data_IF_977143120012
#
_entry.id   IF_977143120012
#
_cell.length_a   1.000
_cell.length_b   1.000
_cell.length_c   1.000
_cell.angle_alpha   90.00
_cell.angle_beta   90.00
_cell.angle_gamma   90.00
#
_symmetry.space_group_name_H-M   'P 1'
#
loop_
_entity.id
_entity.type
_entity.pdbx_description
1 polymer ?
#
# COMPACT_ATOMS: atom_id res chain seq x y z
N UNK A 1 -3.91 21.22 6.02
CA UNK A 1 -5.43 20.88 6.03
C UNK A 1 -4.93 19.98 4.12
N UNK A 2 -5.43 18.54 4.56
CA UNK A 2 -4.92 17.50 3.13
C UNK A 2 -6.02 18.07 2.20
N UNK A 3 -6.02 18.59 0.46
CA UNK A 3 -7.13 18.33 -0.21
C UNK A 3 -7.75 17.47 0.15
N UNK A 4 -9.30 17.64 -0.68
CA UNK A 4 -9.58 16.79 -0.95
C UNK A 4 -9.30 15.52 -1.78
N UNK A 5 -9.09 16.34 -2.95
CA UNK A 5 -8.58 16.00 -4.40
C UNK A 5 -7.33 14.62 -3.83
N UNK A 6 -6.29 15.11 -2.91
CA UNK A 6 -5.14 14.47 -2.99
C UNK A 6 -5.40 12.75 -2.33
N UNK A 7 -6.39 12.68 -1.53
CA UNK A 7 -7.48 11.23 -0.59
C UNK A 7 -8.04 10.89 -2.23
N UNK A 8 -8.43 11.25 -3.60
CA UNK A 8 -8.96 10.77 -3.96
C UNK A 8 -7.86 9.97 -4.74
N UNK A 9 -6.73 10.75 -5.26
CA UNK A 9 -5.72 10.24 -5.48
C UNK A 9 -4.81 8.69 -4.61
N UNK A 10 -5.19 8.73 -3.51
CA UNK A 10 -4.17 8.01 -2.57
C UNK A 10 -4.69 6.84 -2.74
N UNK A 11 -4.16 5.94 -2.90
CA UNK A 11 -4.17 4.34 -2.90
C UNK A 11 -4.79 3.50 -1.28
N UNK A 12 -3.70 4.51 -0.51
CA UNK A 12 -4.65 4.00 0.93
C UNK A 12 -5.99 4.05 0.99
N UNK A 13 -5.75 5.64 1.29
CA UNK A 13 -7.51 5.51 1.29
C UNK A 13 -8.54 4.95 0.97
N UNK A 14 -8.62 4.68 -0.31
CA UNK A 14 -8.87 4.15 -1.63
C UNK A 14 -9.33 2.66 -1.00
N UNK A 15 -7.97 2.00 -0.48
CA UNK A 15 -7.71 0.76 0.36
C UNK A 15 -9.11 0.44 1.10
N UNK A 16 -8.93 1.55 2.39
CA UNK A 16 -9.85 1.48 3.58
C UNK A 16 -11.45 1.61 3.12
N UNK A 17 -11.61 2.83 1.80
CA UNK A 17 -13.06 2.73 1.43
C UNK A 17 -13.49 1.38 1.19
N UNK A 18 -12.76 0.77 0.35
CA UNK A 18 -12.68 -0.55 -0.51
C UNK A 18 -13.28 -1.54 0.71
N UNK A 19 -12.37 -2.02 1.92
CA UNK A 19 -12.44 -2.62 2.71
C UNK A 19 -13.53 -2.50 3.73
N UNK A 20 -13.36 -1.51 4.91
CA UNK A 20 -14.33 -0.83 5.31
C UNK A 20 -15.13 -0.32 4.95
N UNK A 21 -15.62 0.70 4.10
CA UNK A 21 -16.47 1.40 3.93
C UNK A 21 -17.67 0.74 3.29
N UNK A 22 -17.63 0.44 1.92
CA UNK A 22 -18.01 -0.26 1.05
C UNK A 22 -18.33 -2.16 1.01
N UNK A 23 -17.85 -2.29 1.50
CA UNK A 23 -17.84 -3.93 1.95
C UNK A 23 -18.61 -3.62 3.75
N UNK A 24 -18.45 -2.73 4.70
CA UNK A 24 -19.44 -2.79 5.48
C UNK A 24 -20.82 -2.48 5.60
N UNK A 25 -21.06 -1.91 3.81
CA UNK A 25 -22.96 -1.64 3.38
C UNK A 25 -23.28 -2.98 2.73
N UNK A 26 -22.64 -3.97 2.72
CA UNK A 26 -23.10 -4.92 2.18
C UNK A 26 -22.60 -5.48 0.66
N UNK A 27 -21.42 -4.59 0.13
CA UNK A 27 -21.05 -4.65 -1.38
C UNK A 27 -20.74 -6.28 -1.51
N UNK A 28 -20.78 -6.96 -2.02
CA UNK A 28 -19.99 -8.37 -2.76
C UNK A 28 -18.91 -7.99 -3.09
N UNK A 29 -17.66 -9.14 -2.96
CA UNK A 29 -16.22 -8.53 -3.51
C UNK A 29 -16.64 -8.22 -4.76
N UNK A 30 -17.20 -8.95 -5.58
CA UNK A 30 -17.14 -8.92 -7.33
C UNK A 30 -17.47 -7.38 -7.49
N UNK A 31 -18.60 -7.00 -6.74
CA UNK A 31 -19.53 -5.55 -7.13
C UNK A 31 -18.43 -4.51 -6.41
N UNK A 32 -17.45 -4.56 -5.54
CA UNK A 32 -16.98 -4.04 -5.38
C UNK A 32 -14.91 -3.66 -6.18
N UNK A 33 -15.16 -4.49 -6.51
CA UNK A 33 -13.79 -4.91 -7.48
C UNK A 33 -14.43 -3.97 -8.90
N UNK A 34 -15.12 -4.34 -9.11
CA UNK A 34 -16.02 -4.09 -10.72
C UNK A 34 -16.00 -2.34 -10.32
N UNK A 35 -16.72 -1.79 -9.09
CA UNK A 35 -16.60 -0.40 -8.82
C UNK A 35 -15.75 0.32 -8.59
N UNK A 36 -14.77 -0.10 -8.31
CA UNK A 36 -12.91 0.30 -7.89
C UNK A 36 -12.28 0.18 -8.94
N UNK A 37 -12.70 -0.63 -10.32
CA UNK A 37 -11.80 -0.43 -11.45
C UNK A 37 -12.77 0.74 -12.24
N UNK A 38 -13.86 1.08 -12.11
CA UNK A 38 -14.87 2.36 -12.86
C UNK A 38 -14.06 3.68 -11.99
N UNK A 39 -14.27 3.41 -11.12
CA UNK A 39 -13.73 4.48 -9.90
C UNK A 39 -12.48 5.25 -10.20
N UNK A 40 -11.32 4.44 -10.62
CA UNK A 40 -10.13 4.19 -11.34
C UNK A 40 -9.94 5.30 -12.54
N UNK A 41 -11.32 4.46 -13.54
CA UNK A 41 -10.82 5.01 -14.64
C UNK A 41 -11.16 6.64 -14.82
N UNK A 42 -12.42 7.13 -13.85
CA UNK A 42 -13.20 8.07 -13.62
C UNK A 42 -11.73 9.37 -12.98
N UNK A 43 -11.54 8.87 -12.12
CA UNK A 43 -9.94 9.52 -11.16
C UNK A 43 -9.05 9.90 -12.08
N UNK A 44 -8.73 9.45 -12.90
CA UNK A 44 -7.59 9.39 -14.34
C UNK A 44 -7.91 10.03 -15.07
N UNK A 45 -9.43 10.56 -16.00
CA UNK A 45 -10.25 10.91 -16.83
C UNK A 45 -10.29 12.75 -15.63
N UNK A 46 -10.61 12.91 -15.04
CA UNK A 46 -11.12 14.18 -14.59
C UNK A 46 -9.40 14.78 -13.89
N UNK A 47 -8.17 13.91 -13.71
CA UNK A 47 -6.73 14.25 -13.59
C UNK A 47 -6.29 14.63 -14.45
N UNK A 48 -6.53 14.55 -15.64
CA UNK A 48 -5.81 14.47 -16.79
C UNK A 48 -7.08 16.10 -17.56
N UNK A 49 -7.63 16.20 -16.84
CA UNK A 49 -8.99 17.32 -17.32
C UNK A 49 -8.71 18.63 -17.14
N UNK A 50 -8.83 19.54 -17.77
CA UNK A 50 -8.66 20.97 -17.78
C UNK A 50 -9.55 21.26 -15.80
N UNK A 51 -10.65 20.21 -15.95
CA UNK A 51 -11.38 20.31 -14.61
C UNK A 51 -10.48 19.79 -13.47
N UNK A 52 -9.34 19.22 -13.15
CA UNK A 52 -8.13 18.80 -12.34
C UNK A 52 -7.58 19.44 -11.78
N UNK A 53 -7.38 20.52 -12.89
CA UNK A 53 -6.55 21.81 -12.38
C UNK A 53 -7.85 22.42 -11.10
N UNK A 54 -8.85 22.99 -11.75
CA UNK A 54 -9.88 23.47 -11.18
C UNK A 54 -10.13 22.81 -9.45
N UNK A 55 -10.00 21.47 -9.64
CA UNK A 55 -10.35 20.64 -8.28
C UNK A 55 -9.14 20.58 -7.76
N UNK A 56 -8.14 20.48 -8.16
CA UNK A 56 -6.56 20.67 -7.29
C UNK A 56 -6.42 22.07 -6.59
N UNK A 57 -6.71 23.33 -7.34
CA UNK A 57 -6.97 24.62 -6.78
C UNK A 57 -7.95 25.17 -6.16
N UNK A 58 -9.10 24.27 -5.76
CA UNK A 58 -10.30 24.26 -4.82
C UNK A 58 -9.65 24.22 -3.18
N UNK A 59 -10.10 25.31 -2.32
CA UNK A 59 -9.55 25.42 -0.90
C UNK A 59 -10.41 24.54 -0.01
N UNK A 60 -11.89 24.16 -0.19
CA UNK A 60 -13.14 23.23 0.63
C UNK A 60 -13.29 22.21 -0.36
N UNK A 61 -13.50 21.31 1.18
CA UNK A 61 -14.18 20.47 0.70
C UNK A 61 -15.16 20.13 -0.25
N UNK A 62 -16.48 21.13 0.05
CA UNK A 62 -17.44 21.40 -0.29
C UNK A 62 -17.27 22.06 -1.61
N UNK A 63 -16.43 23.03 -1.95
CA UNK A 63 -15.67 23.33 -3.40
C UNK A 63 -15.95 22.20 -4.46
N UNK A 64 -14.89 21.09 -3.82
CA UNK A 64 -14.89 20.13 -4.60
C UNK A 64 -15.68 19.20 -4.92
N UNK A 65 -16.83 18.91 -4.00
CA UNK A 65 -18.00 18.43 -4.08
C UNK A 65 -18.91 19.00 -5.31
N UNK A 66 -18.84 20.12 -5.25
CA UNK A 66 -20.09 21.55 -5.97
C UNK A 66 -18.84 21.02 -7.24
N UNK A 67 -17.79 20.94 -7.59
CA UNK A 67 -17.18 20.88 -9.24
C UNK A 67 -17.20 19.58 -9.51
N UNK A 68 -16.98 18.46 -8.52
CA UNK A 68 -17.81 16.96 -8.99
C UNK A 68 -19.01 16.80 -9.23
N UNK A 69 -19.91 17.40 -8.65
CA UNK A 69 -21.34 17.28 -9.15
C UNK A 69 -21.56 18.18 -10.43
N UNK A 70 -20.86 19.32 -10.42
CA UNK A 70 -21.61 20.13 -11.58
C UNK A 70 -20.90 18.89 -13.38
N UNK A 71 -19.52 18.44 -12.66
CA UNK A 71 -19.02 18.04 -13.92
C UNK A 71 -19.51 16.79 -14.04
N UNK A 72 -19.98 16.03 -13.05
CA UNK A 72 -21.14 15.00 -13.48
C UNK A 72 -22.65 15.17 -14.18
N UNK A 73 -22.97 16.29 -13.33
CA UNK A 73 -24.50 16.54 -13.98
C UNK A 73 -24.36 17.18 -14.98
N UNK A 74 -23.55 18.20 -15.29
CA UNK A 74 -23.67 18.73 -16.58
C UNK A 74 -22.48 19.13 -17.40
N UNK A 75 -21.36 19.08 -17.40
CA UNK A 75 -20.75 18.42 -18.60
C UNK A 75 -20.61 17.38 -18.65
N UNK A 76 -20.50 15.86 -18.41
CA UNK A 76 -20.57 14.67 -18.65
C UNK A 76 -21.91 14.00 -18.82
N UNK A 77 -22.88 14.82 -18.13
CA UNK A 77 -24.32 14.10 -18.42
C UNK A 77 -24.43 14.06 -19.96
N UNK A 78 -25.41 12.27 -20.18
CA UNK A 78 -25.45 11.94 -21.56
C UNK A 78 -23.73 11.17 -22.00
N UNK A 79 -22.93 11.26 -21.55
CA UNK A 79 -21.68 10.99 -21.95
C UNK A 79 -21.42 9.82 -21.26
N UNK A 80 -21.72 9.59 -19.70
CA UNK A 80 -21.45 8.39 -18.95
C UNK A 80 -22.13 6.91 -19.70
N UNK A 81 -21.49 6.36 -20.08
CA UNK A 81 -22.29 4.94 -20.30
C UNK A 81 -23.22 4.46 -19.13
N UNK A 82 -23.77 3.53 -19.81
CA UNK A 82 -25.04 3.05 -18.65
C UNK A 82 -23.90 2.20 -18.09
N UNK A 83 -23.16 1.59 -18.12
CA UNK A 83 -22.38 0.68 -17.13
C UNK A 83 -21.69 1.53 -16.34
N UNK A 84 -21.40 2.86 -16.16
CA UNK A 84 -20.74 3.75 -15.35
C UNK A 84 -21.75 4.49 -14.79
N UNK A 85 -23.26 4.39 -14.61
CA UNK A 85 -24.09 5.26 -14.23
C UNK A 85 -23.87 5.54 -12.37
N UNK A 86 -23.78 3.92 -12.00
CA UNK A 86 -23.36 4.28 -10.55
C UNK A 86 -22.12 5.40 -10.03
N UNK A 87 -20.98 5.13 -10.84
CA UNK A 87 -19.25 6.37 -10.38
C UNK A 87 -20.22 7.63 -10.02
N UNK A 88 -21.00 8.36 -10.32
CA UNK A 88 -21.22 9.59 -9.64
C UNK A 88 -21.62 9.75 -8.29
N UNK A 89 -22.64 9.11 -8.23
CA UNK A 89 -22.82 8.28 -6.79
C UNK A 89 -21.72 8.16 -5.84
N UNK A 90 -21.37 7.10 -6.41
CA UNK A 90 -20.06 6.22 -5.56
C UNK A 90 -19.07 7.86 -5.19
N UNK A 91 -18.53 8.82 -6.05
CA UNK A 91 -17.93 9.59 -6.05
C UNK A 91 -17.96 10.68 -4.89
N UNK A 92 -19.20 10.66 -4.86
CA UNK A 92 -19.67 11.88 -3.59
C UNK A 92 -19.87 10.97 -2.40
N UNK A 93 -19.84 10.14 -2.32
CA UNK A 93 -19.95 8.79 -1.27
C UNK A 93 -18.69 8.81 -0.82
N UNK A 94 -17.56 9.08 -1.67
CA UNK A 94 -16.28 8.57 -1.23
C UNK A 94 -15.80 9.85 -0.49
N UNK A 95 -16.58 11.17 -0.98
CA UNK A 95 -16.25 12.36 -0.63
C UNK A 95 -16.91 12.70 0.85
N UNK A 96 -17.73 12.06 1.17
CA UNK A 96 -18.26 11.72 2.74
C UNK A 96 -17.47 10.73 2.99
N UNK A 97 -17.07 9.62 2.96
CA UNK A 97 -16.13 9.06 3.56
C UNK A 97 -14.80 9.33 3.79
N UNK A 98 -14.30 10.41 3.56
CA UNK A 98 -12.64 11.24 3.40
C UNK A 98 -12.98 12.30 4.59
N UNK A 99 -14.70 13.03 4.46
CA UNK A 99 -14.61 13.63 5.93
C UNK A 99 -14.87 12.95 7.24
N UNK A 100 -15.67 11.57 7.02
CA UNK A 100 -15.35 11.25 8.05
C UNK A 100 -14.75 10.16 9.14
N UNK A 101 -13.25 10.12 8.06
CA UNK A 101 -12.19 9.98 8.43
C UNK A 101 -11.85 11.51 8.93
N UNK A 102 -12.04 12.62 8.51
CA UNK A 102 -11.30 13.74 8.88
C UNK A 102 -11.96 14.24 10.61
N UNK A 103 -13.00 13.92 10.67
CA UNK A 103 -14.32 14.19 11.43
C UNK A 103 -13.52 13.21 12.90
N UNK A 104 -13.37 11.64 12.73
CA UNK A 104 -12.38 10.56 12.85
C UNK A 104 -11.04 11.57 13.86
N UNK A 105 -10.11 11.26 13.10
CA UNK A 105 -9.14 12.02 13.62
C UNK A 105 -8.95 13.54 14.12
N UNK A 106 -9.79 14.28 14.36
CA UNK A 106 -9.95 15.34 14.74
C UNK A 106 -10.38 15.24 15.99
N UNK A 107 -11.32 14.42 16.34
CA UNK A 107 -12.09 13.84 17.88
C UNK A 107 -10.80 13.50 18.15
N UNK A 108 -10.09 12.08 17.51
CA UNK A 108 -9.15 11.35 17.48
C UNK A 108 -8.24 11.86 18.53
N UNK A 109 -8.07 13.79 17.95
CA UNK A 109 -6.17 14.63 18.81
C UNK A 109 -6.97 15.83 19.70
N UNK A 110 -8.84 15.65 19.47
CA UNK A 110 -9.23 16.97 20.58
C UNK A 110 -8.68 16.23 22.51
N UNK A 111 -8.50 17.32 22.75
CA UNK A 111 -8.43 16.59 24.46
C UNK A 111 -9.68 16.50 25.70
N UNK A 112 -10.90 16.59 24.79
CA UNK A 112 -11.99 16.53 25.27
C UNK A 112 -12.72 15.33 25.30
N UNK A 113 -13.82 15.55 25.29
CA UNK A 113 -14.76 13.81 25.50
C UNK A 113 -14.57 12.95 24.15
N UNK A 114 -14.84 12.29 23.76
CA UNK A 114 -14.32 11.65 22.35
C UNK A 114 -16.01 11.29 22.23
N UNK A 115 -16.05 11.39 21.11
CA UNK A 115 -17.00 10.86 20.26
C UNK A 115 -17.04 9.40 19.68
N UNK A 116 -17.73 8.60 19.32
CA UNK A 116 -18.19 7.45 18.80
C UNK A 116 -18.18 7.37 17.57
N UNK A 117 -17.23 6.89 16.39
CA UNK A 117 -17.87 6.52 15.05
C UNK A 117 -17.27 5.42 14.81
N UNK A 118 -18.44 5.33 13.73
CA UNK A 118 -19.14 3.74 13.29
C UNK A 118 -18.82 3.52 11.97
N UNK A 119 -18.47 2.46 11.59
CA UNK A 119 -18.19 1.86 9.99
C UNK A 119 -19.54 1.55 9.58
N UNK A 120 -20.56 1.47 8.51
CA UNK A 120 -21.42 1.29 7.87
C UNK A 120 -22.07 0.14 8.58
N UNK A 121 -21.31 -0.77 8.76
CA UNK A 121 -21.79 -1.96 9.58
C UNK A 121 -21.98 -2.48 10.97
N UNK A 122 -21.57 -0.81 11.49
CA UNK A 122 -22.05 -0.80 12.79
C UNK A 122 -21.19 -1.15 13.68
N UNK A 123 -19.95 -1.48 13.15
CA UNK A 123 -18.95 -2.01 14.33
C UNK A 123 -17.80 -0.39 14.20
N UNK A 124 -17.56 -0.59 15.45
CA UNK A 124 -17.03 0.91 16.24
C UNK A 124 -15.62 1.32 15.35
N UNK A 125 -15.24 2.53 14.92
CA UNK A 125 -14.06 2.60 14.17
C UNK A 125 -12.60 2.72 15.63
N UNK A 126 -11.89 2.17 15.16
CA UNK A 126 -10.42 2.21 15.86
C UNK A 126 -9.16 2.88 15.07
N UNK A 127 -8.37 3.27 15.65
CA UNK A 127 -6.57 3.81 14.87
C UNK A 127 -6.31 2.95 14.09
N UNK A 128 -6.39 1.70 14.94
CA UNK A 128 -5.87 0.17 14.29
C UNK A 128 -6.64 0.00 12.62
N UNK A 129 -7.46 0.20 12.45
CA UNK A 129 -8.28 0.15 10.89
C UNK A 129 -7.24 1.03 10.12
N UNK A 130 -6.88 2.02 10.49
CA UNK A 130 -5.91 3.15 9.82
C UNK A 130 -4.71 2.98 10.11
N UNK A 131 -4.50 1.60 10.84
CA UNK A 131 -2.64 1.15 10.55
C UNK A 131 -2.83 0.15 9.36
N UNK A 132 -4.26 0.33 8.28
CA UNK A 132 -3.93 -0.23 7.24
C UNK A 132 -3.72 0.92 6.21
N UNK A 133 -4.30 1.97 6.57
CA UNK A 133 -3.85 3.28 5.74
C UNK A 133 -2.30 4.00 5.94
N UNK A 134 -1.80 3.71 7.30
CA UNK A 134 -0.47 3.17 7.48
C UNK A 134 0.23 1.96 7.07
N UNK A 135 -0.54 1.20 6.32
CA UNK A 135 0.58 0.44 5.70
C UNK A 135 1.69 0.95 5.39
N UNK A 136 2.96 1.75 6.27
CA UNK A 136 3.97 0.95 6.01
C UNK A 136 3.84 -0.78 5.91
N UNK A 137 4.37 -1.09 4.48
CA UNK A 137 5.20 -2.29 3.57
C UNK A 137 5.42 -2.70 4.92
N UNK A 138 5.18 -3.74 5.42
CA UNK A 138 6.17 -4.47 6.60
C UNK A 138 7.29 -4.92 5.94
N UNK A 139 8.42 -3.84 5.64
CA UNK A 139 9.58 -3.52 4.76
C UNK A 139 10.61 -3.65 5.52
N UNK A 140 10.36 -3.71 6.68
CA UNK A 140 11.72 -4.33 8.17
C UNK A 140 11.09 -5.85 8.25
N UNK A 141 12.53 -6.06 8.62
CA UNK A 141 12.55 -7.63 8.88
C UNK A 141 13.27 -7.38 10.64
N UNK A 142 13.00 -7.82 11.70
CA UNK A 142 14.09 -7.80 12.89
C UNK A 142 14.79 -9.00 12.94
N UNK A 143 16.00 -9.01 13.08
CA UNK A 143 16.92 -10.08 12.90
C UNK A 143 17.20 -10.06 14.66
N UNK A 144 17.18 -11.59 14.93
CA UNK A 144 18.24 -11.89 16.07
C UNK A 144 19.29 -12.89 15.90
N UNK A 145 20.27 -12.48 15.96
CA UNK A 145 21.58 -13.08 15.39
C UNK A 145 22.51 -13.32 16.38
N UNK A 146 22.93 -14.71 17.26
CA UNK A 146 23.65 -14.76 18.81
C UNK A 146 22.99 -13.81 19.51
N UNK A 147 21.87 -13.66 19.98
CA UNK A 147 21.37 -12.72 20.91
C UNK A 147 20.89 -11.20 20.78
N UNK A 148 21.82 -10.65 19.41
CA UNK A 148 21.60 -9.63 19.20
C UNK A 148 20.23 -9.26 18.03
N UNK A 149 19.66 -8.38 18.71
CA UNK A 149 18.24 -7.87 18.10
C UNK A 149 18.77 -6.63 17.30
N UNK A 150 18.07 -6.53 15.85
CA UNK A 150 18.34 -5.16 15.08
C UNK A 150 17.26 -5.51 14.07
N UNK A 151 17.33 -4.21 13.55
CA UNK A 151 15.65 -4.30 12.47
C UNK A 151 16.39 -3.33 11.17
N UNK A 152 16.29 -4.13 10.34
CA UNK A 152 16.76 -4.14 9.06
C UNK A 152 15.49 -3.86 7.63
N UNK A 153 15.68 -2.67 7.03
CA UNK A 153 15.09 -3.35 5.92
C UNK A 153 15.17 -4.43 5.15
N UNK A 154 14.27 -4.84 4.23
CA UNK A 154 14.25 -6.70 3.64
C UNK A 154 15.07 -7.07 2.96
N UNK A 155 16.39 -5.84 2.21
CA UNK A 155 17.42 -6.82 1.73
C UNK A 155 18.11 -6.32 2.14
N UNK A 156 18.33 -5.57 3.54
CA UNK A 156 19.53 -5.20 4.27
C UNK A 156 19.94 -6.32 4.92
N UNK A 157 18.55 -7.02 5.86
CA UNK A 157 18.38 -7.78 6.87
C UNK A 157 18.93 -9.35 5.64
N UNK A 158 17.99 -9.32 4.79
CA UNK A 158 18.95 -10.89 3.53
C UNK A 158 20.35 -10.58 3.58
N UNK A 159 20.64 -9.45 3.03
CA UNK A 159 22.48 -9.36 3.07
C UNK A 159 23.23 -9.35 4.38
N UNK A 160 22.68 -9.23 5.31
CA UNK A 160 23.18 -9.41 6.94
C UNK A 160 23.37 -11.14 7.32
N UNK A 161 22.53 -11.58 6.86
CA UNK A 161 22.57 -13.17 7.01
C UNK A 161 23.23 -13.77 6.35
N UNK A 162 23.41 -12.71 4.91
CA UNK A 162 24.46 -13.48 4.29
C UNK A 162 26.15 -13.08 4.46
N UNK A 163 26.40 -12.61 5.41
CA UNK A 163 27.67 -11.60 5.72
C UNK A 163 27.94 -12.51 6.84
N UNK A 164 26.72 -12.58 7.63
CA UNK A 164 27.16 -13.66 9.00
C UNK A 164 27.46 -15.03 8.50
N UNK A 165 27.17 -15.65 7.41
CA UNK A 165 27.40 -17.44 7.61
C UNK A 165 28.25 -17.58 5.97
N UNK A 166 28.77 -16.54 5.43
CA UNK A 166 29.84 -16.44 3.81
C UNK A 166 28.80 -16.57 2.57
N UNK A 167 29.18 -15.44 1.86
CA UNK A 167 28.61 -15.62 0.44
C UNK A 167 28.53 -16.63 -0.27
N UNK A 168 30.04 -16.89 -0.16
CA UNK A 168 30.66 -18.28 -0.72
C UNK A 168 29.81 -19.82 -0.57
N UNK A 169 29.41 -20.00 0.92
CA UNK A 169 28.35 -20.85 1.14
C UNK A 169 27.15 -20.97 0.91
N UNK A 170 26.49 -19.57 0.70
CA UNK A 170 25.12 -19.75 0.69
C UNK A 170 25.14 -19.56 -1.01
N UNK A 171 26.23 -19.22 -1.88
CA UNK A 171 26.10 -19.19 -3.31
C UNK A 171 25.95 -20.92 -3.63
N UNK A 172 26.80 -21.67 -3.36
CA UNK A 172 26.70 -23.27 -3.07
C UNK A 172 25.64 -23.59 -2.87
N UNK A 173 25.08 -23.42 -2.01
CA UNK A 173 23.78 -23.60 -1.59
C UNK A 173 22.60 -23.93 -2.93
N UNK A 174 23.07 -22.53 -3.48
CA UNK A 174 22.25 -22.75 -4.69
C UNK A 174 21.07 -22.14 -5.01
N UNK A 175 20.36 -21.21 -3.79
CA UNK A 175 19.02 -20.52 -3.56
C UNK A 175 18.33 -20.00 -5.10
N UNK A 176 17.52 -19.86 -5.39
CA UNK A 176 16.58 -19.14 -6.10
C UNK A 176 15.30 -18.15 -5.80
N UNK A 177 14.90 -17.02 -6.49
CA UNK A 177 14.15 -16.42 -6.15
C UNK A 177 13.31 -15.75 -7.45
N UNK A 178 12.08 -15.88 -7.98
CA UNK A 178 11.60 -15.54 -9.17
C UNK A 178 12.48 -16.46 -10.29
N UNK A 179 13.48 -17.54 -10.13
CA UNK A 179 13.49 -17.95 -10.94
C UNK A 179 15.37 -17.59 -11.66
N UNK A 180 15.36 -16.36 -10.60
CA UNK A 180 16.94 -16.02 -10.44
C UNK A 180 17.51 -16.57 -9.54
N UNK A 181 19.08 -16.53 -9.16
CA UNK A 181 19.89 -17.14 -8.39
C UNK A 181 19.76 -16.35 -7.77
N UNK A 182 19.84 -16.66 -6.00
CA UNK A 182 19.96 -15.41 -5.03
C UNK A 182 21.23 -14.51 -5.17
N UNK A 183 22.74 -15.07 -5.06
CA UNK A 183 23.53 -14.82 -5.20
C UNK A 183 24.52 -15.11 -6.59
N UNK A 184 25.41 -14.01 -7.29
CA UNK A 184 26.24 -14.38 -8.54
C UNK A 184 26.91 -13.64 -8.35
N UNK A 185 28.34 -13.95 -9.16
CA UNK A 185 29.59 -13.03 -9.36
C UNK A 185 29.12 -12.35 -10.09
N UNK A 186 28.97 -12.53 -11.51
CA UNK A 186 28.46 -11.55 -12.03
C UNK A 186 27.29 -11.71 -12.81
N UNK A 187 26.30 -10.09 -12.97
CA UNK A 187 25.20 -9.98 -13.30
C UNK A 187 24.75 -10.21 -14.62
N UNK A 188 23.97 -11.35 -14.91
CA UNK A 188 23.29 -11.68 -16.16
C UNK A 188 23.07 -10.42 -17.19
N UNK A 189 23.38 -10.45 -18.28
CA UNK A 189 22.85 -8.84 -19.22
C UNK A 189 21.36 -8.85 -19.29
N UNK A 190 21.00 -7.61 -19.38
CA UNK A 190 19.68 -7.60 -18.96
C UNK A 190 19.09 -7.75 -17.67
N UNK A 191 19.49 -7.88 -16.48
CA UNK A 191 19.30 -8.50 -15.33
C UNK A 191 20.10 -7.08 -14.50
N UNK A 192 20.63 -6.27 -14.58
CA UNK A 192 21.10 -5.20 -13.80
C UNK A 192 20.04 -4.54 -13.11
N UNK A 193 19.19 -4.28 -13.37
CA UNK A 193 18.09 -3.59 -12.29
C UNK A 193 17.84 -4.66 -11.29
N UNK A 194 17.50 -6.04 -11.21
CA UNK A 194 17.42 -7.06 -10.59
C UNK A 194 18.31 -7.78 -9.65
N UNK A 195 19.62 -6.88 -9.69
CA UNK A 195 20.89 -7.43 -8.73
C UNK A 195 21.07 -6.07 -7.99
N UNK A 196 22.11 -6.40 -6.64
CA UNK A 196 22.46 -5.19 -6.27
C UNK A 196 23.89 -5.47 -5.83
N UNK A 197 25.02 -4.70 -6.02
CA UNK A 197 26.25 -5.59 -5.01
C UNK A 197 25.89 -5.68 -3.35
N UNK A 198 26.64 -6.60 -3.32
CA UNK A 198 26.26 -7.06 -1.66
C UNK A 198 27.94 -6.92 -0.99
N UNK A 199 28.53 -6.83 -1.97
CA UNK A 199 30.46 -6.96 -1.17
C UNK A 199 30.91 -8.56 -1.60
N UNK A 200 32.62 -8.02 -1.35
CA UNK A 200 33.36 -9.25 -1.99
C UNK A 200 32.97 -9.69 -2.80
N UNK A 201 32.94 -8.86 -4.15
CA UNK A 201 32.67 -9.52 -5.44
C UNK A 201 31.56 -10.49 -5.91
N UNK A 202 30.44 -10.46 -4.65
CA UNK A 202 28.99 -10.30 -5.14
C UNK A 202 28.06 -9.88 -5.21
N UNK A 203 27.23 -10.27 -6.05
CA UNK A 203 25.66 -9.32 -6.23
C UNK A 203 24.41 -10.57 -5.48
N UNK A 204 23.68 -9.26 -5.42
CA UNK A 204 22.61 -10.48 -4.29
C UNK A 204 21.29 -9.65 -5.53
N UNK A 205 20.24 -10.47 -5.78
CA UNK A 205 19.08 -10.75 -6.32
C UNK A 205 17.99 -9.92 -5.35
N UNK A 206 18.08 -8.68 -6.03
CA UNK A 206 16.20 -7.72 -5.13
C UNK A 206 15.10 -7.72 -5.24
N UNK A 207 14.92 -8.44 -6.74
CA UNK A 207 13.99 -8.62 -7.32
C UNK A 207 12.68 -9.85 -6.63
N UNK A 208 12.42 -9.34 -5.15
CA UNK A 208 11.57 -10.27 -4.52
C UNK A 208 10.58 -9.51 -3.45
N UNK A 209 9.58 -9.55 -3.80
CA UNK A 209 8.58 -8.73 -1.84
C UNK A 209 9.55 -9.23 -0.97
N UNK A 210 9.47 -8.42 0.16
CA UNK A 210 9.91 -8.51 2.16
C UNK A 210 9.21 -10.04 2.36
N UNK A 211 8.47 -10.73 2.44
CA UNK A 211 7.78 -11.92 2.82
C UNK A 211 8.81 -12.77 1.98
N UNK A 212 9.08 -12.77 0.63
CA UNK A 212 9.90 -13.89 0.04
C UNK A 212 11.25 -13.75 0.69
N UNK A 213 11.98 -12.52 1.24
CA UNK A 213 13.12 -12.48 1.56
C UNK A 213 13.31 -12.65 3.71
N UNK A 214 12.01 -12.95 3.70
CA UNK A 214 11.88 -13.38 5.11
C UNK A 214 12.14 -15.18 4.94
N UNK A 215 11.36 -15.49 4.06
CA UNK A 215 11.23 -16.91 3.79
C UNK A 215 12.37 -17.34 3.67
N UNK A 216 13.15 -17.08 2.96
CA UNK A 216 14.69 -17.26 2.31
C UNK A 216 15.76 -16.94 3.76
N UNK A 217 16.05 -15.50 4.30
CA UNK A 217 16.13 -15.81 5.61
C UNK A 217 16.06 -16.72 6.49
N UNK A 218 14.74 -17.69 6.85
CA UNK A 218 14.30 -18.80 7.44
C UNK A 218 15.35 -20.23 6.73
N UNK A 219 14.77 -20.43 5.57
CA UNK A 219 15.41 -21.49 4.76
C UNK A 219 17.06 -21.46 4.92
N UNK A 220 17.86 -20.40 5.30
CA UNK A 220 19.57 -20.37 4.91
C UNK A 220 19.64 -20.40 6.58
N UNK A 221 19.24 -19.84 7.36
CA UNK A 221 19.36 -20.09 9.01
C UNK A 221 18.95 -21.64 9.07
N UNK A 222 17.59 -21.91 8.63
CA UNK A 222 17.78 -23.49 8.92
C UNK A 222 18.81 -24.50 7.93
N UNK A 223 19.27 -24.26 6.95
CA UNK A 223 20.33 -24.69 6.12
C UNK A 223 21.26 -25.53 6.86
N UNK A 224 22.24 -23.95 7.49
CA UNK A 224 23.05 -23.70 8.31
C UNK A 224 23.12 -24.11 9.77
N UNK A 225 22.13 -24.22 10.03
CA UNK A 225 22.17 -25.03 11.63
C UNK A 225 22.55 -23.46 12.26
N UNK A 226 22.16 -22.23 12.15
CA UNK A 226 22.34 -20.99 12.77
C UNK A 226 21.17 -20.83 13.44
N UNK A 227 21.79 -20.32 14.77
CA UNK A 227 20.69 -19.75 15.47
C UNK A 227 20.38 -18.63 15.11
N UNK A 228 19.21 -17.65 14.21
CA UNK A 228 19.06 -16.76 13.48
C UNK A 228 17.24 -16.49 13.52
N UNK A 229 16.73 -15.90 14.33
CA UNK A 229 15.58 -15.61 14.23
C UNK A 229 15.12 -14.42 13.50
N UNK A 230 13.85 -14.34 12.89
CA UNK A 230 13.72 -13.74 11.58
C UNK A 230 12.21 -13.52 11.96
N UNK A 231 10.96 -11.61 12.52
CA UNK A 231 10.35 -11.50 12.32
C UNK A 231 10.16 -10.37 11.50
N UNK A 232 8.52 -10.46 10.83
CA UNK A 232 7.76 -8.97 10.61
C UNK A 232 8.00 -8.04 11.42
N UNK A 233 7.92 -6.70 10.99
CA UNK A 233 7.87 -5.66 11.83
C UNK A 233 7.26 -4.78 10.55
#
# INVERSE_FOLDING_TARGET
MEKLWSSYLDVKARCLYKNKYLRGRGLSSSQIVELMRKFKVYIDRIDKSPMGSKIRDAETTEEVVCIIKSLFDNEWDGYIKETYKDIPSYFLDYARFIRLLRDFSENFLSEGEKQDFFWPDGSKMQISDFSEWTKAKHNHIRLTIDGKMETYSGINALLKVCQYIGYSDIAQFNLTTNGLKLLVKHVPLGKEKKYMEAGDGWNICTSCETKTKLRLIKIIASHFHKNINAEFI
#
